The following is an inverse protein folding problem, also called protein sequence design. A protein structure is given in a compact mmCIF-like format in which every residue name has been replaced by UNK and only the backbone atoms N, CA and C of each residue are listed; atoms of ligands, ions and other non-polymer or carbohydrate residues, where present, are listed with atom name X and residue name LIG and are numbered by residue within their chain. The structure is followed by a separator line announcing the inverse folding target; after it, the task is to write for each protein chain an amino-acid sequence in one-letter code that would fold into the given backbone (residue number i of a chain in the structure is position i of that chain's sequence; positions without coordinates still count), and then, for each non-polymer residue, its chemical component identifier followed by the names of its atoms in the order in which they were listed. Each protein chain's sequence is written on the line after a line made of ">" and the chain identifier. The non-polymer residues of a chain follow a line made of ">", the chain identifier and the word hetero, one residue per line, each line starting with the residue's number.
data_IF_031747496961
#
_entry.id   IF_031747496961
#
_cell.length_a   1.000
_cell.length_b   1.000
_cell.length_c   1.000
_cell.angle_alpha   90.00
_cell.angle_beta   90.00
_cell.angle_gamma   90.00
#
_symmetry.space_group_name_H-M   'P 1'
#
loop_
_entity.id
_entity.type
_entity.pdbx_description
1 polymer ?
#
# COMPACT_ATOMS: atom_id res chain seq x y z
N UNK A 1 20.41 31.24 2.80
CA UNK A 1 20.30 29.54 2.31
C UNK A 1 19.26 28.67 2.37
N UNK A 2 17.37 29.20 2.67
CA UNK A 2 16.72 28.38 2.26
C UNK A 2 16.93 26.87 2.88
N UNK A 3 16.49 27.02 4.35
CA UNK A 3 16.34 25.48 5.27
C UNK A 3 14.81 25.22 4.64
N UNK A 4 13.62 25.85 4.45
CA UNK A 4 12.67 25.57 4.17
C UNK A 4 12.47 24.21 2.77
N UNK A 5 13.67 24.28 2.09
CA UNK A 5 13.60 22.80 0.77
C UNK A 5 13.64 21.42 1.27
N UNK A 6 14.25 21.22 2.49
CA UNK A 6 14.76 19.64 3.12
C UNK A 6 13.53 19.27 3.98
N UNK A 7 12.38 20.31 3.93
CA UNK A 7 10.76 19.72 4.62
C UNK A 7 10.34 19.05 3.49
N UNK A 8 10.00 19.77 2.44
CA UNK A 8 8.98 19.16 0.92
C UNK A 8 9.65 17.74 0.50
N UNK A 9 10.69 17.56 0.85
CA UNK A 9 11.06 16.16 0.34
C UNK A 9 10.70 14.96 1.03
N UNK A 10 10.02 15.30 2.16
CA UNK A 10 9.86 14.12 3.01
C UNK A 10 8.08 13.77 2.57
N UNK A 11 7.37 14.67 2.07
CA UNK A 11 5.77 14.67 1.78
C UNK A 11 5.67 13.82 0.46
N UNK A 12 6.69 13.53 -0.76
CA UNK A 12 7.05 13.38 -1.99
C UNK A 12 6.90 11.53 -1.82
N UNK A 13 7.50 11.10 -1.10
CA UNK A 13 7.54 9.70 -0.53
C UNK A 13 5.53 9.26 -0.78
N UNK A 14 5.08 9.16 -1.80
CA UNK A 14 4.23 8.39 -2.46
C UNK A 14 4.34 7.15 -2.66
N UNK A 15 4.11 6.91 -0.90
CA UNK A 15 3.64 5.71 -0.39
C UNK A 15 2.47 4.97 -0.60
N UNK A 16 2.06 4.21 -2.03
CA UNK A 16 1.19 3.20 -1.41
C UNK A 16 0.87 2.57 -0.85
N UNK A 17 -0.29 3.00 -0.12
CA UNK A 17 -0.25 2.72 1.87
C UNK A 17 -0.45 1.38 1.53
N UNK A 18 0.32 0.36 2.39
CA UNK A 18 -0.14 -0.99 2.40
C UNK A 18 -1.20 -1.70 2.68
N UNK A 19 -2.26 -1.96 1.93
CA UNK A 19 -3.21 -2.69 1.98
C UNK A 19 -3.14 -3.89 3.17
N UNK A 20 -3.60 -4.20 4.42
CA UNK A 20 -3.48 -5.43 4.96
C UNK A 20 -4.52 -5.82 5.15
N UNK A 21 -4.77 -7.11 5.25
CA UNK A 21 -6.18 -7.66 5.55
C UNK A 21 -6.16 -8.83 6.16
N UNK A 22 -6.93 -9.15 7.16
CA UNK A 22 -7.19 -10.54 7.99
C UNK A 22 -8.47 -11.66 7.73
N UNK A 23 -7.81 -12.44 7.69
CA UNK A 23 -8.66 -13.47 7.79
C UNK A 23 -9.42 -13.96 9.37
N UNK A 24 -10.89 -13.74 9.43
CA UNK A 24 -11.39 -14.06 10.76
C UNK A 24 -11.67 -15.28 10.73
N UNK A 25 -11.46 -16.37 9.94
CA UNK A 25 -11.98 -17.79 10.66
C UNK A 25 -10.34 -18.48 10.74
N UNK A 26 -9.07 -18.26 10.08
CA UNK A 26 -7.53 -18.59 10.99
C UNK A 26 -7.04 -17.72 11.31
N UNK A 27 -7.23 -16.18 11.59
CA UNK A 27 -6.37 -15.27 12.00
C UNK A 27 -4.87 -15.22 11.65
N UNK A 28 -5.50 -15.50 10.12
CA UNK A 28 -4.29 -15.26 9.45
C UNK A 28 -4.30 -13.98 8.68
N UNK A 29 -3.11 -13.19 9.10
CA UNK A 29 -2.42 -11.78 8.37
C UNK A 29 -1.96 -12.16 7.46
N UNK A 30 -2.24 -10.80 5.95
CA UNK A 30 -1.72 -10.46 4.70
C UNK A 30 -1.45 -9.07 4.24
N UNK A 31 -0.70 -8.99 3.74
CA UNK A 31 -0.14 -7.42 3.54
C UNK A 31 -0.17 -7.43 2.29
N UNK A 32 -0.96 -6.35 1.51
CA UNK A 32 -0.75 -5.92 0.26
C UNK A 32 0.06 -4.88 -0.04
N UNK A 33 1.55 -4.89 -0.82
CA UNK A 33 2.45 -3.72 -1.10
C UNK A 33 2.72 -3.43 -2.15
N UNK A 34 3.01 -2.42 -2.88
CA UNK A 34 3.76 -2.58 -3.66
C UNK A 34 5.19 -2.73 -4.13
N UNK A 35 5.36 -3.22 -5.25
CA UNK A 35 7.06 -3.86 -4.94
C UNK A 35 7.23 -2.75 -6.28
N UNK A 36 6.62 -2.18 -7.29
CA UNK A 36 7.07 -0.58 -7.92
C UNK A 36 7.58 0.36 -7.08
N UNK A 37 8.51 0.79 -7.48
CA UNK A 37 9.23 1.93 -6.72
C UNK A 37 8.26 3.21 -6.96
N UNK A 38 8.02 4.19 -6.04
CA UNK A 38 7.29 5.34 -5.48
C UNK A 38 7.54 6.27 -6.69
N UNK A 39 8.26 6.38 -7.33
CA UNK A 39 8.32 7.06 -8.57
C UNK A 39 7.02 6.75 -9.65
N UNK A 40 5.96 6.00 -9.11
CA UNK A 40 4.96 5.50 -10.37
C UNK A 40 3.94 4.69 -9.54
N UNK A 41 3.00 5.80 -9.01
CA UNK A 41 2.18 5.91 -8.09
C UNK A 41 0.81 5.00 -8.55
N UNK A 42 0.65 4.95 -10.02
CA UNK A 42 -0.90 4.19 -10.22
C UNK A 42 -0.35 3.06 -10.39
N UNK A 43 0.85 2.64 -10.81
CA UNK A 43 1.10 1.31 -10.90
C UNK A 43 1.50 0.66 -9.49
N UNK A 44 1.78 1.32 -8.45
CA UNK A 44 2.18 0.91 -7.05
C UNK A 44 0.78 0.88 -6.46
N UNK A 45 -0.51 1.78 -7.03
CA UNK A 45 -1.70 1.25 -6.37
C UNK A 45 -2.59 0.23 -7.22
N UNK A 46 -2.13 0.06 -8.42
CA UNK A 46 -2.83 -0.95 -9.19
C UNK A 46 -2.41 -2.28 -8.67
N UNK A 47 -1.17 -2.54 -8.53
CA UNK A 47 -0.56 -3.61 -7.39
C UNK A 47 -1.22 -4.28 -6.33
N UNK A 48 -1.74 -3.16 -5.34
CA UNK A 48 -2.53 -3.18 -4.39
C UNK A 48 -3.81 -3.73 -4.47
N UNK A 49 -4.40 -2.91 -5.57
CA UNK A 49 -5.90 -3.42 -5.84
C UNK A 49 -5.93 -4.18 -6.20
N UNK A 50 -5.02 -5.16 -7.24
CA UNK A 50 -5.27 -6.68 -7.92
C UNK A 50 -4.70 -7.51 -6.31
N UNK A 51 -3.81 -7.37 -5.42
CA UNK A 51 -3.66 -8.04 -4.19
C UNK A 51 -4.86 -8.55 -3.45
N UNK A 52 -5.25 -6.50 -3.13
CA UNK A 52 -6.64 -6.75 -2.20
C UNK A 52 -7.95 -7.48 -3.24
N UNK A 53 -8.18 -7.40 -4.21
CA UNK A 53 -9.01 -7.56 -5.12
C UNK A 53 -9.09 -9.60 -4.40
N UNK A 54 -7.51 -10.59 -4.74
CA UNK A 54 -7.42 -11.61 -4.85
C UNK A 54 -8.02 -11.76 -2.78
N UNK A 55 -7.64 -11.32 -1.80
CA UNK A 55 -7.89 -11.28 -0.54
C UNK A 55 -9.37 -10.79 -0.64
N UNK A 56 -10.27 -9.86 -0.96
CA UNK A 56 -11.34 -9.82 -0.81
C UNK A 56 -12.40 -11.24 -1.62
N UNK A 57 -11.71 -11.26 -2.73
CA UNK A 57 -12.59 -12.88 -2.85
C UNK A 57 -12.45 -14.01 -2.24
N UNK A 58 -10.92 -13.89 -0.87
CA UNK A 58 -10.96 -15.21 0.09
C UNK A 58 -12.27 -14.65 1.02
N UNK A 59 -12.40 -13.46 1.14
CA UNK A 59 -13.53 -13.42 1.89
C UNK A 59 -13.05 -12.89 3.47
N UNK A 60 -11.26 -12.36 3.24
CA UNK A 60 -10.42 -11.31 4.34
C UNK A 60 -11.08 -10.31 3.87
N UNK A 61 -10.90 -9.51 5.61
CA UNK A 61 -11.26 -8.31 6.23
C UNK A 61 -10.36 -7.50 5.84
N UNK A 62 -10.37 -6.52 5.05
CA UNK A 62 -9.43 -4.88 5.16
C UNK A 62 -9.57 -4.82 6.94
N UNK A 63 -7.91 -4.60 7.41
CA UNK A 63 -8.46 -3.51 8.15
C UNK A 63 -8.02 -2.42 7.93
#
# INVERSE_FOLDING_TARGET
>A
MNRSIIVVALMLAGCASPAVFRDLKTGQVAQCNATTPGIFPIIAQREIDDCAAAYGRMDWQKQ
#
